data_IF_680049989645
#
_entry.id   IF_680049989645
#
_cell.length_a   1.000
_cell.length_b   1.000
_cell.length_c   1.000
_cell.angle_alpha   90.00
_cell.angle_beta   90.00
_cell.angle_gamma   90.00
#
_symmetry.space_group_name_H-M   'P 1'
#
loop_
_entity.id
_entity.type
_entity.pdbx_description
1 polymer ?
#
# COMPACT_ATOMS: atom_id res chain seq x y z
N UNK A 1 -13.72 -13.16 -16.01
CA UNK A 1 -13.18 -14.24 -16.54
C UNK A 1 -11.41 -12.93 -16.99
N UNK A 2 -10.31 -13.70 -17.24
CA UNK A 2 -8.82 -13.14 -17.31
C UNK A 2 -8.80 -13.46 -18.69
N UNK A 3 -8.60 -12.52 -19.48
CA UNK A 3 -8.28 -11.72 -20.53
C UNK A 3 -6.39 -11.33 -20.95
N UNK A 4 -5.84 -12.03 -21.97
CA UNK A 4 -4.56 -11.69 -22.89
C UNK A 4 -4.85 -9.99 -22.93
N UNK A 5 -3.77 -9.38 -22.42
CA UNK A 5 -3.16 -8.09 -23.01
C UNK A 5 -2.12 -7.82 -22.74
N UNK A 6 -1.38 -8.31 -24.53
CA UNK A 6 -0.63 -8.34 -25.20
C UNK A 6 0.16 -10.03 -25.04
N UNK A 7 1.23 -9.42 -24.09
CA UNK A 7 2.02 -10.54 -22.96
C UNK A 7 1.36 -11.00 -22.57
N UNK A 8 0.51 -10.08 -21.49
CA UNK A 8 0.39 -10.24 -20.17
C UNK A 8 -0.99 -10.55 -20.03
N UNK A 9 -1.30 -11.54 -18.63
CA UNK A 9 -2.42 -11.67 -18.46
C UNK A 9 -3.13 -11.34 -17.43
N UNK A 10 -4.63 -10.74 -17.62
CA UNK A 10 -5.56 -9.64 -16.83
C UNK A 10 -6.53 -10.13 -16.72
N UNK A 11 -7.18 -10.46 -14.56
CA UNK A 11 -8.39 -10.68 -14.62
C UNK A 11 -7.63 -11.68 -13.46
N UNK A 12 -9.19 -12.76 -13.59
CA UNK A 12 -9.36 -13.72 -12.43
C UNK A 12 -9.34 -15.16 -12.96
N UNK A 13 -8.47 -15.83 -12.91
CA UNK A 13 -8.14 -17.65 -13.12
C UNK A 13 -8.39 -18.36 -11.91
N UNK A 14 -9.73 -18.80 -11.34
CA UNK A 14 -9.95 -19.82 -10.36
C UNK A 14 -9.44 -18.54 -9.07
N UNK A 15 -8.58 -19.39 -7.95
CA UNK A 15 -8.43 -18.39 -6.70
C UNK A 15 -6.80 -17.70 -6.91
N UNK A 16 -6.76 -17.45 -8.44
CA UNK A 16 -5.85 -16.14 -8.49
C UNK A 16 -6.59 -14.92 -9.65
N UNK A 17 -5.84 -13.94 -8.93
CA UNK A 17 -5.73 -12.62 -9.78
C UNK A 17 -4.41 -12.07 -10.58
N UNK A 18 -4.57 -12.01 -11.90
CA UNK A 18 -3.90 -11.72 -12.77
C UNK A 18 -3.89 -9.88 -12.58
N UNK A 19 -2.39 -9.15 -13.07
CA UNK A 19 -2.89 -7.80 -12.78
C UNK A 19 -1.75 -7.97 -13.95
N UNK A 20 -1.45 -6.67 -14.56
CA UNK A 20 -0.26 -6.27 -15.22
C UNK A 20 0.02 -5.11 -13.92
N UNK A 21 1.29 -4.68 -13.36
CA UNK A 21 2.26 -3.45 -12.48
C UNK A 21 3.36 -3.43 -13.51
N UNK A 22 3.51 -2.16 -13.96
CA UNK A 22 4.48 -1.66 -15.20
C UNK A 22 4.71 -3.11 -16.32
N UNK A 23 6.36 -4.17 -16.25
CA UNK A 23 6.65 -4.19 -17.50
C UNK A 23 6.18 -5.51 -16.78
N UNK A 24 5.69 -6.07 -15.25
CA UNK A 24 5.85 -7.38 -14.82
C UNK A 24 4.11 -7.77 -14.80
N UNK A 25 3.84 -9.00 -14.84
CA UNK A 25 3.04 -10.17 -14.27
C UNK A 25 2.76 -10.17 -12.55
N UNK A 26 1.92 -9.65 -12.68
CA UNK A 26 1.82 -9.34 -10.77
C UNK A 26 0.24 -10.77 -10.59
N UNK A 27 0.82 -11.57 -9.82
CA UNK A 27 0.05 -12.90 -9.13
C UNK A 27 -0.47 -12.70 -8.14
N UNK A 28 -2.01 -12.68 -7.72
CA UNK A 28 -2.44 -12.63 -6.37
C UNK A 28 -3.40 -13.51 -6.11
N UNK A 29 -3.41 -13.79 -4.64
CA UNK A 29 -4.75 -15.07 -4.61
C UNK A 29 -5.76 -13.61 -4.40
N UNK A 30 -6.58 -14.80 -4.78
CA UNK A 30 -8.35 -13.89 -5.06
C UNK A 30 -8.18 -13.53 -3.07
N UNK A 31 -8.95 -12.44 -2.56
CA UNK A 31 -9.00 -11.90 -1.31
C UNK A 31 -10.16 -12.74 -0.53
N UNK A 32 -9.91 -13.75 0.14
CA UNK A 32 -10.70 -14.36 1.28
C UNK A 32 -12.22 -13.67 1.89
N UNK A 33 -11.82 -12.48 2.05
CA UNK A 33 -12.55 -11.47 2.25
C UNK A 33 -13.20 -10.71 1.55
N UNK A 34 -14.51 -10.66 1.09
CA UNK A 34 -15.68 -10.03 0.90
C UNK A 34 -15.29 -8.57 1.30
N UNK A 35 -15.95 -7.26 0.70
CA UNK A 35 -15.74 -5.88 0.79
C UNK A 35 -17.09 -6.13 2.35
N UNK A 36 -18.14 -7.04 1.93
CA UNK A 36 -18.74 -7.07 3.14
C UNK A 36 -18.43 -7.43 4.65
N UNK A 37 -17.73 -8.37 4.67
CA UNK A 37 -16.38 -8.26 5.77
C UNK A 37 -15.78 -7.67 6.32
N UNK A 38 -15.25 -6.31 5.38
CA UNK A 38 -14.84 -5.35 6.15
C UNK A 38 -15.51 -4.74 7.37
N UNK A 39 -15.25 -4.52 9.04
CA UNK A 39 -15.61 -3.99 9.83
C UNK A 39 -15.46 -2.19 9.20
N UNK A 40 -16.62 -1.26 10.26
CA UNK A 40 -16.17 -0.24 10.21
C UNK A 40 -14.50 0.42 10.84
N UNK A 41 -14.50 -0.02 11.70
CA UNK A 41 -13.13 -0.17 12.35
C UNK A 41 -11.51 -0.26 11.45
N UNK A 42 -12.11 -1.73 10.29
CA UNK A 42 -11.46 -2.26 9.53
C UNK A 42 -10.91 -1.01 8.28
N UNK A 43 -11.86 -0.40 7.90
CA UNK A 43 -12.02 0.59 7.12
C UNK A 43 -11.90 2.04 8.05
N UNK A 44 -11.46 2.77 8.64
CA UNK A 44 -11.17 3.17 9.46
C UNK A 44 -9.47 3.13 9.42
N UNK A 45 -8.81 1.86 10.03
CA UNK A 45 -7.33 2.19 10.34
C UNK A 45 -7.11 1.86 8.87
N UNK A 46 -7.74 1.50 7.91
CA UNK A 46 -7.12 1.31 6.57
C UNK A 46 -6.51 2.58 5.56
N UNK A 47 -8.08 3.90 6.21
CA UNK A 47 -7.96 5.34 6.09
C UNK A 47 -7.16 5.76 6.72
N UNK A 48 -6.38 5.46 7.90
CA UNK A 48 -5.72 6.03 8.49
C UNK A 48 -4.10 5.77 8.39
N UNK A 49 -3.87 4.29 7.84
CA UNK A 49 -2.99 3.88 7.40
C UNK A 49 -2.48 4.70 5.75
N UNK A 50 -3.36 4.78 4.88
CA UNK A 50 -3.02 5.02 3.51
C UNK A 50 -2.58 6.77 3.78
N UNK A 51 -2.82 7.51 4.93
CA UNK A 51 -3.16 8.76 5.10
C UNK A 51 -1.37 9.01 5.63
N UNK A 52 -1.13 8.42 6.66
CA UNK A 52 -0.07 8.05 7.07
C UNK A 52 1.39 7.72 6.06
N UNK A 53 0.87 6.92 5.49
CA UNK A 53 1.77 6.07 4.49
C UNK A 53 2.22 7.25 3.26
N UNK A 54 1.27 7.80 2.45
CA UNK A 54 1.09 8.86 1.68
C UNK A 54 2.00 10.21 2.31
N UNK A 55 1.56 10.89 3.48
CA UNK A 55 2.66 11.63 4.09
C UNK A 55 3.97 11.37 4.61
N UNK A 56 4.06 10.05 4.65
CA UNK A 56 5.56 9.72 5.19
C UNK A 56 6.05 9.55 3.79
N UNK A 57 5.41 9.37 2.75
CA UNK A 57 6.20 9.38 0.87
C UNK A 57 6.34 10.93 1.24
N UNK A 58 5.61 11.52 1.24
CA UNK A 58 5.72 13.04 0.51
C UNK A 58 7.10 13.31 1.17
N UNK A 59 7.14 13.59 2.62
CA UNK A 59 8.43 13.88 3.78
C UNK A 59 9.59 13.10 3.02
N UNK A 60 9.64 12.14 2.79
CA UNK A 60 10.97 11.77 2.10
C UNK A 60 11.46 11.84 0.66
N UNK A 61 10.35 12.22 -0.16
CA UNK A 61 10.70 12.91 -1.84
C UNK A 61 10.87 14.06 -1.57
N UNK A 62 10.58 14.69 -0.23
CA UNK A 62 11.31 16.31 -0.62
C UNK A 62 12.26 16.38 0.49
N UNK A 63 12.69 15.36 1.41
CA UNK A 63 13.73 15.56 2.03
C UNK A 63 14.83 14.21 1.17
N UNK A 64 14.62 14.16 -0.10
CA UNK A 64 15.87 13.60 -0.86
C UNK A 64 16.81 14.08 -1.19
N UNK A 65 16.58 15.37 -1.47
CA UNK A 65 18.23 16.13 -1.50
C UNK A 65 19.15 15.97 -0.07
N UNK A 66 18.71 15.82 1.44
CA UNK A 66 19.17 15.65 1.94
C UNK A 66 19.51 14.47 2.38
N UNK A 67 18.48 13.38 2.31
CA UNK A 67 18.61 12.13 2.54
C UNK A 67 19.82 11.21 2.07
N UNK A 68 20.41 11.61 1.12
CA UNK A 68 21.66 10.86 0.16
C UNK A 68 21.60 9.46 0.34
N UNK A 69 22.32 9.32 1.77
CA UNK A 69 22.65 7.48 2.02
C UNK A 69 22.51 6.96 2.77
N UNK A 70 21.49 6.71 3.64
CA UNK A 70 21.04 6.55 4.83
C UNK A 70 19.64 5.21 4.66
N UNK A 71 19.50 4.66 3.45
CA UNK A 71 18.45 4.05 3.10
C UNK A 71 18.48 2.18 2.98
N UNK A 72 18.20 1.87 4.66
CA UNK A 72 18.04 0.53 4.81
C UNK A 72 16.41 0.06 4.79
N UNK A 73 16.25 -1.58 4.18
CA UNK A 73 15.49 -1.97 3.66
C UNK A 73 14.15 -1.75 5.05
N UNK A 74 14.43 -1.24 6.25
CA UNK A 74 13.54 -1.08 7.40
C UNK A 74 13.36 0.19 7.35
N UNK A 75 13.87 1.09 6.94
CA UNK A 75 14.21 2.78 7.25
C UNK A 75 12.79 3.06 6.87
N UNK A 76 12.14 2.91 5.38
CA UNK A 76 10.40 3.72 5.51
C UNK A 76 9.51 3.19 6.27
N UNK A 77 9.99 2.03 6.59
CA UNK A 77 8.52 1.29 8.03
C UNK A 77 8.38 1.76 9.02
N UNK A 78 9.90 1.99 9.62
CA UNK A 78 9.64 3.04 10.74
C UNK A 78 9.55 4.16 10.79
N UNK A 79 10.37 5.05 9.66
CA UNK A 79 9.60 6.52 9.49
C UNK A 79 8.11 6.50 9.26
N UNK A 80 6.97 5.62 8.45
CA UNK A 80 6.00 5.67 8.56
C UNK A 80 5.40 5.32 9.52
N UNK A 81 5.88 4.02 10.37
CA UNK A 81 4.91 3.89 12.07
C UNK A 81 4.95 5.61 12.63
N UNK A 82 6.16 6.41 12.85
CA UNK A 82 6.15 7.16 13.37
C UNK A 82 5.40 8.55 12.98
N UNK A 83 4.98 8.78 11.37
CA UNK A 83 4.24 9.97 11.36
C UNK A 83 2.96 8.99 11.57
N UNK A 84 2.52 7.84 11.09
CA UNK A 84 1.57 7.17 11.99
C UNK A 84 0.64 7.73 13.40
N UNK A 85 2.21 7.36 14.17
CA UNK A 85 1.61 7.88 15.73
C UNK A 85 1.53 9.10 16.19
N UNK A 86 2.34 9.96 15.44
CA UNK A 86 1.96 11.41 15.63
C UNK A 86 0.14 11.61 14.54
N UNK A 87 -0.43 11.35 13.91
CA UNK A 87 -1.46 11.47 13.25
C UNK A 87 -2.38 10.76 13.95
N UNK A 88 -2.10 10.27 14.70
CA UNK A 88 -3.03 9.38 15.78
C UNK A 88 -3.18 10.30 17.37
N UNK A 89 -2.15 10.94 17.45
CA UNK A 89 -2.20 11.34 18.51
C UNK A 89 -2.92 13.00 18.19
N UNK A 90 -2.70 13.41 16.83
CA UNK A 90 -3.49 14.68 16.35
C UNK A 90 -5.06 14.80 15.85
N UNK A 91 -5.02 13.36 15.64
CA UNK A 91 -6.89 13.00 15.77
C UNK A 91 -7.51 12.35 16.80
N UNK A 92 -6.70 12.33 17.96
CA UNK A 92 -7.25 11.48 19.31
C UNK A 92 -7.30 13.13 20.10
N UNK A 93 -7.26 14.14 19.63
CA UNK A 93 -7.01 15.25 20.75
C UNK A 93 -7.89 16.67 20.06
#
# INVERSE_FOLDING_TARGET
>A
MAKFDGKFLTGVIGPAVFKKYRNMQLVTGKSRLTKEKQTENTHKAATQFGIASTLAEQFRRDATEIITDFYDGTMVYRFRTDVQKALKQAFDA
#
